data_IF_265712604534
#
_entry.id   IF_265712604534
#
_cell.length_a   1.000
_cell.length_b   1.000
_cell.length_c   1.000
_cell.angle_alpha   90.00
_cell.angle_beta   90.00
_cell.angle_gamma   90.00
#
_symmetry.space_group_name_H-M   'P 1'
#
loop_
_entity.id
_entity.type
_entity.pdbx_description
1 polymer ?
#
# COMPACT_ATOMS: atom_id res chain seq x y z
N UNK A 1 13.47 -8.27 29.83
CA UNK A 1 13.07 -8.05 28.50
C UNK A 1 11.69 -7.51 28.02
N UNK A 2 12.06 -6.09 28.12
CA UNK A 2 10.51 -5.44 26.92
C UNK A 2 10.79 -5.75 25.74
N UNK A 3 9.03 -6.35 25.52
CA UNK A 3 8.78 -6.50 24.25
C UNK A 3 7.83 -5.95 23.47
N UNK A 4 8.16 -5.49 21.93
CA UNK A 4 6.88 -4.39 21.33
C UNK A 4 6.34 -5.42 19.77
N UNK A 5 5.10 -5.30 19.68
CA UNK A 5 4.78 -5.49 18.06
C UNK A 5 4.39 -4.76 17.45
N UNK A 6 4.67 -4.77 16.40
CA UNK A 6 4.12 -4.00 15.06
C UNK A 6 3.14 -5.34 13.74
N UNK A 7 2.38 -5.12 13.89
CA UNK A 7 0.96 -5.35 13.20
C UNK A 7 0.68 -4.45 11.49
N UNK A 8 0.80 -4.67 10.71
CA UNK A 8 0.16 -4.66 9.29
C UNK A 8 -0.83 -5.86 8.52
N UNK A 9 -2.17 -5.31 8.91
CA UNK A 9 -3.12 -6.14 8.58
C UNK A 9 -3.75 -5.68 7.50
N UNK A 10 -2.84 -6.37 6.34
CA UNK A 10 -4.18 -5.78 4.56
C UNK A 10 -4.64 -6.58 4.08
N UNK A 11 -5.38 -6.31 2.99
CA UNK A 11 -6.45 -7.70 2.18
C UNK A 11 -6.19 -8.75 1.72
N UNK A 12 -4.53 -9.22 2.07
CA UNK A 12 -3.91 -9.81 1.05
C UNK A 12 -3.04 -11.08 2.20
N UNK A 13 -2.86 -10.26 3.06
CA UNK A 13 -2.24 -11.09 4.30
C UNK A 13 -1.78 -10.30 5.59
N UNK A 14 -1.44 -10.53 6.60
CA UNK A 14 -1.25 -9.69 7.67
C UNK A 14 -0.05 -10.23 8.39
N UNK A 15 0.84 -9.42 8.97
CA UNK A 15 2.40 -9.43 8.94
C UNK A 15 2.90 -8.58 10.47
N UNK A 16 3.31 -9.41 10.99
CA UNK A 16 3.52 -9.21 12.51
C UNK A 16 5.11 -9.19 12.73
N UNK A 17 5.50 -8.30 13.63
CA UNK A 17 6.94 -8.56 13.81
C UNK A 17 7.22 -7.89 15.02
N UNK A 18 7.93 -8.69 15.84
CA UNK A 18 8.08 -8.71 17.20
C UNK A 18 9.98 -7.58 17.16
N UNK A 19 9.79 -6.94 18.02
CA UNK A 19 10.93 -6.56 18.79
C UNK A 19 11.23 -6.25 20.09
N UNK A 20 12.60 -6.92 20.47
CA UNK A 20 13.30 -5.95 21.65
C UNK A 20 13.67 -4.54 22.26
N UNK A 21 13.71 -4.23 23.70
CA UNK A 21 14.07 -3.19 23.95
C UNK A 21 15.29 -1.96 23.82
N UNK A 22 16.21 -3.13 23.08
CA UNK A 22 17.49 -2.93 22.12
C UNK A 22 16.98 -2.04 20.61
N UNK A 23 15.43 -2.65 20.36
CA UNK A 23 15.10 -2.03 19.07
C UNK A 23 15.47 -3.10 17.48
N UNK A 24 16.09 -4.05 18.50
CA UNK A 24 16.06 -5.85 17.47
C UNK A 24 15.03 -6.10 17.37
N UNK A 25 14.91 -6.61 15.65
CA UNK A 25 13.54 -7.62 15.67
C UNK A 25 14.22 -9.00 15.86
N UNK A 26 13.17 -9.49 16.45
CA UNK A 26 13.49 -11.05 16.90
C UNK A 26 12.76 -12.22 16.55
N UNK A 27 11.57 -11.32 16.29
CA UNK A 27 10.59 -12.39 14.90
C UNK A 27 9.73 -11.76 14.42
N UNK A 28 9.12 -12.55 13.72
CA UNK A 28 8.32 -12.36 12.58
C UNK A 28 7.55 -13.55 11.74
N UNK A 29 6.28 -12.77 11.62
CA UNK A 29 5.59 -13.71 11.37
C UNK A 29 4.08 -13.23 10.38
N UNK A 30 3.87 -14.52 9.27
CA UNK A 30 2.70 -14.33 7.96
C UNK A 30 1.10 -15.11 8.78
N UNK A 31 0.38 -13.99 8.60
CA UNK A 31 -0.97 -15.00 8.33
C UNK A 31 -2.09 -14.12 7.21
N UNK A 32 -3.24 -14.82 7.77
CA UNK A 32 -4.17 -14.89 6.62
C UNK A 32 -4.74 -13.12 6.30
N UNK A 33 -5.36 -12.96 5.53
CA UNK A 33 -5.92 -11.59 5.24
C UNK A 33 -7.07 -11.15 6.45
N UNK A 34 -6.72 -9.71 6.27
CA UNK A 34 -7.57 -9.12 7.45
C UNK A 34 -8.24 -7.97 6.55
N UNK A 35 -9.41 -8.60 6.28
CA UNK A 35 -10.77 -7.41 5.39
C UNK A 35 -11.17 -6.82 6.15
N UNK A 36 -12.08 -6.05 5.65
CA UNK A 36 -13.45 -5.04 6.44
C UNK A 36 -13.76 -6.16 7.71
N UNK A 37 -14.10 -5.57 9.03
CA UNK A 37 -14.87 -6.32 10.29
C UNK A 37 -16.18 -6.38 10.07
N UNK A 38 -16.56 -5.54 9.17
CA UNK A 38 -17.99 -5.31 9.07
C UNK A 38 -18.94 -6.96 8.82
N UNK A 39 -19.13 -7.14 10.22
CA UNK A 39 -20.38 -8.45 10.35
C UNK A 39 -19.96 -9.96 9.99
N UNK A 40 -20.21 -10.46 10.96
CA UNK A 40 -20.03 -12.29 10.89
C UNK A 40 -18.82 -12.29 10.27
N UNK A 41 -18.69 -12.94 9.22
CA UNK A 41 -16.90 -14.05 8.46
C UNK A 41 -16.09 -12.73 8.89
N UNK A 42 -16.21 -11.37 8.12
CA UNK A 42 -15.24 -10.98 8.25
C UNK A 42 -14.70 -10.51 9.67
N UNK A 43 -15.07 -10.74 10.25
CA UNK A 43 -14.64 -10.37 11.50
C UNK A 43 -13.60 -11.66 12.19
N UNK A 44 -14.09 -12.68 12.09
CA UNK A 44 -13.46 -14.21 12.10
C UNK A 44 -12.38 -14.59 11.30
N UNK A 45 -12.35 -14.02 10.12
CA UNK A 45 -10.84 -13.49 9.09
C UNK A 45 -9.90 -12.57 9.76
N UNK A 46 -10.03 -11.57 10.34
CA UNK A 46 -9.48 -10.65 11.23
C UNK A 46 -8.99 -11.27 12.00
N UNK A 47 -9.20 -11.82 13.08
CA UNK A 47 -9.34 -12.48 14.32
C UNK A 47 -8.57 -13.77 13.76
N UNK A 48 -8.33 -14.64 13.17
CA UNK A 48 -7.36 -15.68 12.33
C UNK A 48 -6.20 -14.81 11.82
N UNK A 49 -6.62 -13.95 11.02
CA UNK A 49 -5.34 -13.71 10.19
C UNK A 49 -4.03 -13.15 10.98
N UNK A 50 -4.73 -12.15 12.13
CA UNK A 50 -3.88 -11.55 13.20
C UNK A 50 -3.18 -12.81 14.02
N UNK A 51 -4.16 -13.85 14.86
CA UNK A 51 -3.73 -15.14 15.68
C UNK A 51 -2.33 -15.75 14.89
N UNK A 52 -2.57 -16.15 13.36
CA UNK A 52 -1.51 -17.12 12.75
C UNK A 52 -0.47 -16.08 12.94
N UNK A 53 -0.48 -14.44 12.45
CA UNK A 53 0.71 -13.67 12.52
C UNK A 53 1.15 -14.07 13.45
N UNK A 54 0.82 -13.37 14.39
CA UNK A 54 1.49 -13.24 16.14
C UNK A 54 2.00 -14.80 16.79
N UNK A 55 1.31 -15.98 16.02
CA UNK A 55 1.30 -17.15 16.69
C UNK A 55 2.95 -17.52 15.56
N UNK A 56 3.07 -17.50 14.25
CA UNK A 56 4.01 -17.38 13.41
C UNK A 56 5.26 -16.31 14.28
N UNK A 57 4.68 -15.13 14.33
CA UNK A 57 6.45 -14.27 14.80
C UNK A 57 6.90 -14.70 16.63
N UNK A 58 5.93 -15.40 17.49
CA UNK A 58 6.05 -15.75 18.83
C UNK A 58 7.13 -16.75 18.45
N UNK A 59 6.29 -18.05 17.18
CA UNK A 59 7.61 -19.32 17.01
C UNK A 59 9.05 -18.90 16.72
N UNK A 60 8.97 -17.97 15.65
CA UNK A 60 10.32 -17.72 15.14
C UNK A 60 11.43 -16.47 16.35
N UNK A 61 10.50 -15.99 17.22
CA UNK A 61 11.24 -15.43 18.43
C UNK A 61 11.43 -16.73 19.53
N UNK A 62 10.88 -17.64 19.32
CA UNK A 62 11.32 -18.65 20.50
C UNK A 62 10.37 -18.71 22.12
N UNK A 63 9.29 -17.44 21.85
CA UNK A 63 7.99 -17.12 22.44
C UNK A 63 6.63 -17.90 22.65
N UNK A 64 6.17 -18.22 23.63
CA UNK A 64 4.87 -18.69 23.80
C UNK A 64 3.93 -17.46 23.41
N UNK A 65 2.88 -17.31 22.51
CA UNK A 65 2.01 -16.61 21.99
C UNK A 65 0.92 -16.50 23.51
N UNK A 66 0.60 -17.64 24.06
CA UNK A 66 -0.20 -17.41 24.93
C UNK A 66 0.28 -16.68 26.35
N UNK A 67 1.27 -16.72 26.51
CA UNK A 67 1.82 -15.96 27.60
C UNK A 67 2.69 -14.66 28.09
N UNK A 68 3.00 -14.52 26.67
CA UNK A 68 4.11 -13.28 25.86
C UNK A 68 2.78 -12.06 26.44
N UNK A 69 3.38 -10.78 26.87
CA UNK A 69 2.88 -9.92 27.19
C UNK A 69 3.80 -8.68 26.41
N UNK A 70 3.41 -7.89 25.35
CA UNK A 70 3.68 -6.99 25.00
C UNK A 70 3.95 -5.23 26.01
N UNK A 71 4.99 -4.35 25.44
CA UNK A 71 4.99 -3.22 26.80
C UNK A 71 3.73 -2.36 25.42
N UNK A 72 3.86 -2.31 24.23
CA UNK A 72 3.30 -1.90 23.30
C UNK A 72 2.69 -2.95 21.98
N UNK A 73 1.79 -2.36 21.40
CA UNK A 73 1.44 -3.33 20.41
C UNK A 73 0.50 -2.35 19.12
N UNK A 74 1.14 -1.87 18.17
CA UNK A 74 0.60 -1.54 17.38
C UNK A 74 -0.12 -2.00 15.80
N UNK A 75 -1.08 -1.73 15.66
CA UNK A 75 -1.81 -2.49 14.18
C UNK A 75 -2.04 -1.42 13.73
N UNK A 76 -1.81 -1.17 12.11
CA UNK A 76 -2.19 -0.62 11.40
C UNK A 76 -2.84 -1.55 10.34
N UNK A 77 -4.20 -1.01 10.00
CA UNK A 77 -5.45 -1.92 9.32
C UNK A 77 -5.75 -1.03 8.41
N UNK A 78 -6.16 -1.96 7.29
CA UNK A 78 -7.02 -1.47 6.10
C UNK A 78 -8.55 -1.30 6.52
N UNK A 79 -9.03 0.26 6.17
CA UNK A 79 -10.27 0.63 6.33
C UNK A 79 -10.28 1.02 7.62
N UNK A 80 -9.35 1.45 8.42
CA UNK A 80 -9.58 2.56 9.71
C UNK A 80 -9.72 1.85 10.74
N UNK A 81 -9.87 2.07 11.60
CA UNK A 81 -9.64 1.65 13.19
C UNK A 81 -10.92 1.36 13.80
N UNK A 82 -11.72 1.69 13.64
CA UNK A 82 -13.09 2.24 14.59
C UNK A 82 -13.85 1.05 15.15
N UNK A 83 -14.00 -0.48 14.37
CA UNK A 83 -14.60 -1.05 14.73
C UNK A 83 -13.09 -2.65 15.18
N UNK A 84 -12.07 -2.35 15.09
CA UNK A 84 -10.94 -2.93 15.56
C UNK A 84 -9.92 -2.87 16.42
N UNK A 85 -10.53 -1.97 17.58
CA UNK A 85 -9.67 -1.79 18.69
C UNK A 85 -10.15 -3.19 20.22
N UNK A 86 -11.60 -2.77 19.76
CA UNK A 86 -12.58 -4.28 20.76
C UNK A 86 -12.06 -5.61 20.08
N UNK A 87 -11.87 -5.89 19.16
CA UNK A 87 -11.62 -7.12 18.53
C UNK A 87 -10.42 -7.74 18.57
N UNK A 88 -9.31 -6.86 18.86
CA UNK A 88 -8.11 -7.00 19.01
C UNK A 88 -7.42 -7.04 20.33
N UNK A 89 -8.49 -6.45 21.38
CA UNK A 89 -8.03 -6.26 22.59
C UNK A 89 -7.76 -8.06 22.82
N UNK A 90 -8.65 -8.48 22.94
CA UNK A 90 -8.62 -9.66 23.57
C UNK A 90 -7.78 -10.60 22.69
N UNK A 91 -6.95 -10.73 21.95
CA UNK A 91 -6.17 -11.41 21.18
C UNK A 91 -5.46 -11.86 21.50
N UNK A 92 -4.70 -10.67 22.30
CA UNK A 92 -2.93 -10.65 23.22
C UNK A 92 -2.77 -9.99 24.21
N UNK A 93 -2.02 -10.00 24.94
CA UNK A 93 -1.78 -9.16 26.46
C UNK A 93 -0.56 -8.41 25.87
N UNK A 94 -0.85 -6.85 26.10
CA UNK A 94 -0.61 -5.72 26.00
C UNK A 94 -0.48 -4.72 26.70
N UNK A 95 -0.07 -4.01 27.36
CA UNK A 95 0.15 -2.67 28.18
C UNK A 95 -0.52 -1.53 27.93
N UNK A 96 -0.32 -1.74 26.13
CA UNK A 96 -0.82 -0.85 25.58
C UNK A 96 -0.83 -0.88 23.97
N UNK A 97 -2.45 -0.60 23.49
CA UNK A 97 -2.74 -1.16 22.59
C UNK A 97 -2.77 0.16 21.62
N UNK A 98 -2.08 0.54 20.00
CA UNK A 98 -2.33 1.17 19.41
C UNK A 98 -3.05 0.52 17.68
N UNK A 99 -4.60 1.10 17.46
CA UNK A 99 -4.91 1.07 16.31
C UNK A 99 -5.26 1.77 15.44
N UNK A 100 -4.28 1.52 14.23
CA UNK A 100 -4.39 2.48 13.39
C UNK A 100 -4.74 2.53 12.04
N UNK A 101 -4.23 2.88 11.26
CA UNK A 101 -4.38 3.16 9.72
C UNK A 101 -3.03 2.85 9.12
N UNK A 102 -3.50 1.22 7.80
CA UNK A 102 -2.09 1.42 7.40
C UNK A 102 -1.32 2.19 6.50
N UNK A 103 -2.15 3.18 6.02
CA UNK A 103 -1.18 4.51 5.36
C UNK A 103 -0.55 5.33 6.68
N UNK A 104 -0.32 5.20 7.68
CA UNK A 104 0.31 5.81 9.36
C UNK A 104 1.29 4.59 9.00
N UNK A 105 1.26 3.34 9.53
CA UNK A 105 2.46 2.23 9.48
C UNK A 105 3.10 2.61 8.61
N UNK A 106 2.49 2.90 7.41
CA UNK A 106 3.53 2.44 5.84
C UNK A 106 4.36 3.90 6.11
N UNK A 107 3.85 5.01 6.09
CA UNK A 107 4.50 6.49 6.45
C UNK A 107 5.86 6.18 7.62
N UNK A 108 5.04 5.43 8.97
CA UNK A 108 6.47 5.71 9.82
C UNK A 108 7.81 4.18 9.61
N UNK A 109 7.35 3.11 8.76
CA UNK A 109 8.14 2.25 8.11
C UNK A 109 9.00 3.04 6.78
N UNK A 110 8.47 3.93 6.14
CA UNK A 110 8.95 4.56 4.99
C UNK A 110 9.86 5.92 4.79
N UNK A 111 9.62 6.48 5.81
CA UNK A 111 10.64 7.66 6.45
C UNK A 111 11.62 7.60 7.12
N UNK A 112 13.10 8.23 7.49
CA UNK A 112 13.53 7.94 8.71
C UNK A 112 13.27 8.25 9.88
N UNK A 113 12.62 9.34 9.96
CA UNK A 113 11.81 9.75 11.30
C UNK A 113 10.20 8.91 11.43
N UNK A 114 9.66 8.87 10.51
CA UNK A 114 8.43 8.54 10.28
C UNK A 114 7.57 10.36 9.72
N UNK A 115 8.26 11.13 9.39
CA UNK A 115 7.88 12.24 9.02
C UNK A 115 7.91 12.32 7.60
N UNK A 116 7.72 13.29 6.46
CA UNK A 116 7.19 13.21 5.32
C UNK A 116 5.69 13.24 5.05
N UNK A 117 6.19 12.30 3.30
CA UNK A 117 5.26 11.67 2.35
C UNK A 117 5.26 10.58 2.49
N UNK A 118 4.24 9.44 2.53
CA UNK A 118 4.26 8.10 1.87
C UNK A 118 3.51 8.25 0.40
N UNK A 119 3.84 7.73 -0.68
CA UNK A 119 2.96 7.43 -1.81
C UNK A 119 2.61 6.51 -1.90
N UNK A 120 1.14 5.06 -1.73
CA UNK A 120 1.10 4.03 -1.83
C UNK A 120 0.31 4.17 -3.21
N UNK A 121 0.82 2.80 -4.32
CA UNK A 121 0.66 2.78 -5.23
C UNK A 121 0.39 1.38 -5.55
N UNK A 122 -0.55 0.58 -5.08
CA UNK A 122 -0.70 -1.01 -4.96
C UNK A 122 -1.88 -0.81 -6.33
N UNK A 123 -2.82 -1.78 -5.84
CA UNK A 123 -3.98 -1.62 -6.60
C UNK A 123 -4.69 -0.43 -6.65
N UNK A 124 -4.81 0.28 -5.26
CA UNK A 124 -5.54 1.78 -5.07
C UNK A 124 -3.88 3.06 -5.29
N UNK A 125 -4.47 3.64 -5.33
CA UNK A 125 -3.49 4.75 -4.69
C UNK A 125 -3.99 5.87 -3.69
N UNK A 126 -2.88 6.38 -3.10
CA UNK A 126 -2.66 7.38 -1.96
C UNK A 126 -1.97 8.14 -1.57
N UNK A 127 -1.75 9.20 -1.06
CA UNK A 127 -0.62 9.71 -0.34
C UNK A 127 -1.15 10.10 0.94
N UNK A 128 -0.07 9.92 1.67
CA UNK A 128 -0.58 10.11 3.29
C UNK A 128 1.01 10.98 3.76
N UNK A 129 0.93 12.26 4.62
CA UNK A 129 1.73 12.84 5.56
C UNK A 129 2.12 13.17 6.56
N UNK A 130 3.10 13.26 7.59
CA UNK A 130 3.26 13.70 8.86
C UNK A 130 4.17 14.72 8.60
N UNK A 131 4.08 16.21 9.41
CA UNK A 131 5.16 16.51 9.42
C UNK A 131 5.89 16.98 10.88
N UNK A 132 6.81 17.49 11.21
CA UNK A 132 7.67 17.25 12.81
C UNK A 132 6.42 17.68 13.91
N UNK A 133 5.63 18.52 13.83
CA UNK A 133 4.45 18.96 14.74
C UNK A 133 3.34 17.93 14.96
N UNK A 134 3.77 16.87 14.43
CA UNK A 134 2.45 15.36 14.21
C UNK A 134 1.26 15.61 13.22
N UNK A 135 1.24 17.12 12.74
CA UNK A 135 -0.09 17.42 11.45
C UNK A 135 -0.18 15.77 10.81
N UNK A 136 -1.09 15.83 10.10
CA UNK A 136 -0.96 14.91 9.15
C UNK A 136 -2.15 15.00 8.18
N UNK A 137 -1.76 14.74 7.31
CA UNK A 137 -2.91 15.11 5.87
C UNK A 137 -2.69 13.60 4.87
N UNK A 138 -3.85 13.84 3.96
CA UNK A 138 -3.97 12.72 3.20
C UNK A 138 -4.19 13.13 1.34
N UNK A 139 -4.29 12.41 0.45
CA UNK A 139 -5.17 13.15 -1.05
C UNK A 139 -4.72 11.60 -1.40
N UNK A 140 -5.87 11.59 -2.21
CA UNK A 140 -6.54 9.52 -2.92
C UNK A 140 -7.32 8.83 -1.74
N UNK A 141 -7.05 7.97 -2.02
CA UNK A 141 -7.55 6.69 -1.42
C UNK A 141 -8.78 6.72 -1.19
N UNK A 142 -9.57 7.23 -2.39
CA UNK A 142 -11.54 7.24 -2.44
C UNK A 142 -12.04 5.96 -3.04
N UNK A 143 -10.86 5.09 -3.39
CA UNK A 143 -11.45 3.67 -3.96
C UNK A 143 -11.59 3.93 -5.57
N UNK A 144 -11.86 3.06 -5.96
CA UNK A 144 -11.45 2.55 -7.55
C UNK A 144 -12.79 3.57 -8.65
N UNK A 145 -13.98 4.25 -8.21
CA UNK A 145 -14.59 4.37 -8.37
C UNK A 145 -14.33 5.75 -8.27
N UNK A 146 -13.95 6.56 -7.16
CA UNK A 146 -14.12 8.00 -7.02
C UNK A 146 -12.63 8.50 -7.02
N UNK A 147 -11.78 7.49 -7.20
CA UNK A 147 -9.93 7.91 -7.16
C UNK A 147 -9.44 6.89 -7.40
N UNK A 148 -7.96 6.25 -7.06
CA UNK A 148 -7.43 5.87 -6.75
C UNK A 148 -6.63 5.83 -8.48
N UNK A 149 -6.88 7.17 -8.95
CA UNK A 149 -5.41 7.10 -10.04
C UNK A 149 -4.22 7.02 -9.82
N UNK A 150 -3.66 6.27 -11.13
CA UNK A 150 -2.53 6.05 -10.68
C UNK A 150 -1.98 4.75 -10.04
N UNK A 151 -2.86 4.17 -9.58
CA UNK A 151 -3.31 2.90 -9.05
C UNK A 151 -2.70 1.87 -9.99
N UNK A 152 -2.50 0.28 -9.63
CA UNK A 152 -2.07 -1.01 -10.69
C UNK A 152 -3.81 -1.06 -11.42
N UNK A 153 -5.00 -1.41 -10.68
CA UNK A 153 -5.98 -1.19 -10.56
C UNK A 153 -6.27 -0.13 -12.01
N UNK A 154 -6.27 0.75 -11.77
CA UNK A 154 -6.44 2.32 -12.93
C UNK A 154 -5.56 2.33 -14.08
N UNK A 155 -4.34 2.10 -13.69
CA UNK A 155 -3.42 1.53 -15.21
C UNK A 155 -3.89 0.37 -15.69
N UNK A 156 -4.66 -0.92 -15.56
CA UNK A 156 -4.85 -1.72 -16.37
C UNK A 156 -6.04 -1.54 -17.39
N UNK A 157 -6.99 -0.44 -16.11
CA UNK A 157 -7.86 -0.05 -16.95
C UNK A 157 -8.27 0.97 -17.97
N UNK A 158 -6.69 1.64 -17.99
CA UNK A 158 -6.59 2.46 -19.08
C UNK A 158 -6.40 1.72 -20.33
N UNK A 159 -5.34 1.18 -19.84
CA UNK A 159 -5.05 -0.27 -20.86
C UNK A 159 -6.20 -1.23 -21.53
N UNK A 160 -6.57 -1.03 -20.86
CA UNK A 160 -8.50 -2.06 -21.26
C UNK A 160 -8.98 -1.28 -22.38
N UNK A 161 -9.16 0.12 -21.65
CA UNK A 161 -9.66 0.82 -22.70
C UNK A 161 -9.41 1.61 -23.93
N UNK A 162 -7.80 1.11 -24.18
CA UNK A 162 -6.74 1.39 -25.06
C UNK A 162 -7.23 0.56 -25.86
N UNK A 163 -7.54 -1.08 -25.72
CA UNK A 163 -7.39 -2.43 -26.48
C UNK A 163 -8.28 -2.31 -26.89
N UNK A 164 -10.21 -1.59 -26.59
CA UNK A 164 -11.18 -1.49 -26.81
C UNK A 164 -11.21 -0.84 -27.81
N UNK A 165 -10.61 0.90 -27.97
CA UNK A 165 -10.50 1.65 -28.90
C UNK A 165 -10.15 1.11 -30.02
N UNK A 166 -8.65 0.66 -29.99
CA UNK A 166 -8.08 -0.17 -31.59
C UNK A 166 -8.57 -1.14 -32.11
N UNK A 167 -9.73 -1.80 -30.67
CA UNK A 167 -10.23 -3.28 -31.84
C UNK A 167 -11.40 -2.19 -32.59
N UNK A 168 -12.06 -1.60 -32.02
CA UNK A 168 -13.36 -0.31 -32.18
C UNK A 168 -12.64 -0.08 -33.76
N UNK A 169 -11.61 0.08 -33.66
CA UNK A 169 -10.79 1.08 -34.80
C UNK A 169 -11.35 2.60 -34.43
N UNK A 170 -11.41 2.89 -33.48
CA UNK A 170 -10.67 4.45 -33.48
C UNK A 170 -9.90 5.38 -32.57
N UNK A 171 -9.14 4.17 -32.04
CA UNK A 171 -7.87 4.36 -30.86
C UNK A 171 -6.77 4.19 -31.98
N UNK A 172 -5.31 4.45 -31.30
CA UNK A 172 -4.37 4.43 -32.06
C UNK A 172 -3.96 2.72 -31.58
N UNK A 173 -2.76 1.88 -33.06
CA UNK A 173 -2.23 1.35 -32.56
C UNK A 173 -1.95 0.84 -31.11
N UNK A 174 -1.79 -0.06 -30.53
CA UNK A 174 -1.48 -0.22 -29.68
C UNK A 174 -0.73 -1.99 -28.82
N UNK A 175 0.31 -2.52 -28.28
CA UNK A 175 0.35 -3.73 -28.14
C UNK A 175 -0.15 -4.23 -27.44
N UNK A 176 -1.00 -3.68 -25.99
CA UNK A 176 -1.70 -3.34 -25.24
C UNK A 176 -3.01 -4.32 -25.26
N UNK A 177 -3.29 -4.53 -26.79
CA UNK A 177 -4.81 -5.19 -27.10
C UNK A 177 -3.93 -6.69 -26.45
N UNK A 178 -2.59 -7.23 -27.73
CA UNK A 178 -2.79 -8.37 -28.00
C UNK A 178 -2.24 -8.86 -26.01
N UNK A 179 -1.61 -8.25 -25.71
CA UNK A 179 -1.25 -8.30 -24.23
C UNK A 179 -1.99 -9.04 -23.26
N UNK A 180 -3.10 -8.50 -22.88
CA UNK A 180 -4.63 -8.29 -22.24
C UNK A 180 -5.53 -9.57 -22.50
N UNK A 181 -5.65 -9.72 -24.11
CA UNK A 181 -6.08 -10.88 -24.52
C UNK A 181 -5.35 -11.95 -24.12
N UNK A 182 -4.06 -12.23 -24.51
CA UNK A 182 -3.55 -12.99 -24.14
C UNK A 182 -2.75 -13.65 -22.66
N UNK A 183 -2.84 -12.32 -21.90
CA UNK A 183 -3.12 -12.56 -20.56
C UNK A 183 -4.29 -13.15 -19.45
N UNK A 184 -5.09 -12.91 -20.13
CA UNK A 184 -6.87 -13.33 -19.90
C UNK A 184 -7.14 -14.59 -20.42
N UNK A 185 -6.66 -14.95 -21.56
CA UNK A 185 -7.09 -15.99 -22.56
C UNK A 185 -8.41 -16.05 -22.93
N UNK A 186 -8.47 -14.41 -23.49
CA UNK A 186 -9.79 -14.10 -23.88
C UNK A 186 -9.89 -14.44 -25.57
N UNK A 187 -10.63 -14.34 -26.51
CA UNK A 187 -10.72 -14.51 -27.90
C UNK A 187 -10.46 -13.00 -28.53
N UNK A 188 -10.78 -11.72 -27.74
CA UNK A 188 -11.16 -10.31 -28.10
C UNK A 188 -10.61 -9.42 -27.31
N UNK A 189 -10.51 -8.13 -27.23
CA UNK A 189 -10.61 -7.54 -26.43
C UNK A 189 -12.15 -7.11 -24.87
N UNK A 190 -13.16 -7.43 -26.13
CA UNK A 190 -14.25 -7.22 -25.63
C UNK A 190 -14.52 -8.42 -24.91
N UNK A 191 -14.32 -9.65 -24.93
CA UNK A 191 -14.23 -10.97 -24.20
C UNK A 191 -13.41 -10.77 -23.21
N UNK A 192 -12.26 -10.04 -22.89
CA UNK A 192 -11.34 -9.61 -21.87
C UNK A 192 -11.92 -8.43 -21.53
N UNK A 193 -12.81 -7.55 -21.46
CA UNK A 193 -13.73 -6.67 -20.84
C UNK A 193 -14.52 -7.80 -19.85
N UNK A 194 -15.52 -8.50 -20.42
CA UNK A 194 -16.11 -9.20 -19.97
C UNK A 194 -16.17 -10.10 -18.72
N UNK A 195 -14.51 -10.67 -19.11
CA UNK A 195 -13.84 -11.43 -17.61
C UNK A 195 -13.43 -10.81 -16.51
N UNK A 196 -13.26 -9.35 -16.76
CA UNK A 196 -13.03 -8.28 -15.87
C UNK A 196 -14.41 -8.19 -15.15
N UNK A 197 -15.43 -8.29 -15.16
CA UNK A 197 -16.47 -8.01 -14.68
C UNK A 197 -17.03 -9.32 -14.05
N UNK A 198 -16.29 -10.38 -14.14
CA UNK A 198 -16.53 -11.59 -13.30
C UNK A 198 -16.11 -11.75 -12.15
N UNK A 199 -16.04 -12.74 -11.62
CA UNK A 199 -16.00 -12.74 -9.74
C UNK A 199 -14.06 -13.18 -9.95
N UNK A 200 -13.76 -14.17 -11.03
CA UNK A 200 -12.60 -14.63 -11.28
C UNK A 200 -11.69 -14.10 -11.62
N UNK A 201 -11.93 -12.42 -11.35
CA UNK A 201 -11.22 -10.99 -11.65
C UNK A 201 -11.38 -10.47 -10.83
N UNK A 202 -11.12 -10.35 -9.60
CA UNK A 202 -10.91 -9.35 -8.23
C UNK A 202 -10.28 -8.48 -8.65
N UNK A 203 -10.34 -7.14 -8.09
CA UNK A 203 -9.59 -6.00 -8.48
C UNK A 203 -8.19 -5.87 -8.47
N UNK A 204 -7.66 -6.62 -7.70
CA UNK A 204 -6.01 -7.14 -7.25
C UNK A 204 -5.53 -7.65 -8.30
N UNK A 205 -6.55 -8.72 -9.10
CA UNK A 205 -5.52 -9.60 -10.02
C UNK A 205 -6.11 -8.76 -11.35
N UNK A 206 -6.78 -7.99 -11.43
CA UNK A 206 -6.73 -7.23 -12.15
C UNK A 206 -5.42 -6.03 -12.15
N UNK A 207 -5.16 -5.48 -11.40
CA UNK A 207 -3.88 -4.70 -10.95
C UNK A 207 -2.64 -4.97 -10.89
N UNK A 208 -3.00 -6.63 -10.78
CA UNK A 208 -1.74 -7.43 -10.97
C UNK A 208 -0.93 -7.85 -12.63
N UNK A 209 -1.91 -7.29 -13.54
CA UNK A 209 -1.64 -7.00 -14.90
C UNK A 209 -0.78 -5.90 -15.21
N UNK A 210 -0.89 -4.84 -14.09
CA UNK A 210 0.20 -3.46 -14.84
C UNK A 210 1.79 -3.86 -15.09
N UNK A 211 2.39 -5.11 -14.93
CA UNK A 211 3.55 -5.13 -15.20
C UNK A 211 3.64 -5.43 -17.16
N UNK A 212 2.17 -5.55 -17.63
CA UNK A 212 2.16 -5.78 -19.09
C UNK A 212 1.85 -4.16 -19.82
N UNK A 213 1.20 -3.53 -19.16
CA UNK A 213 1.91 -2.04 -19.23
C UNK A 213 2.93 -1.27 -19.07
N UNK A 214 4.00 -1.71 -18.53
CA UNK A 214 5.54 -2.09 -18.64
C UNK A 214 6.28 -2.13 -19.64
N UNK A 215 5.74 -3.31 -19.76
CA UNK A 215 6.21 -4.15 -20.68
C UNK A 215 6.15 -3.38 -22.03
N UNK A 216 5.21 -3.46 -22.39
CA UNK A 216 4.68 -1.94 -23.74
C UNK A 216 5.41 -1.16 -23.83
N UNK A 217 5.24 -0.72 -22.81
CA UNK A 217 6.43 0.82 -22.49
C UNK A 217 7.63 0.60 -22.89
N UNK A 218 8.16 -0.19 -22.37
CA UNK A 218 9.43 -1.00 -22.57
C UNK A 218 10.43 -0.80 -24.03
N UNK A 219 8.95 -1.41 -24.79
CA UNK A 219 8.92 -1.83 -26.21
C UNK A 219 8.74 -0.80 -26.70
N UNK A 220 8.55 0.77 -26.70
CA UNK A 220 8.30 1.82 -27.35
C UNK A 220 7.13 1.84 -27.67
N UNK A 221 5.73 1.37 -26.99
CA UNK A 221 4.72 1.43 -27.07
C UNK A 221 4.06 2.91 -26.71
N UNK A 222 4.24 4.06 -27.38
CA UNK A 222 3.06 5.15 -27.22
C UNK A 222 2.10 5.53 -26.35
N UNK A 223 1.25 4.41 -26.76
CA UNK A 223 -0.36 4.14 -25.88
C UNK A 223 -0.07 3.88 -23.88
N UNK A 224 1.07 2.80 -24.03
CA UNK A 224 1.47 2.03 -22.80
C UNK A 224 2.67 3.35 -21.71
N UNK A 225 3.50 4.12 -22.84
CA UNK A 225 4.24 5.13 -22.17
C UNK A 225 3.34 6.92 -21.88
N UNK A 226 2.17 6.52 -22.34
CA UNK A 226 1.65 7.76 -21.76
C UNK A 226 0.31 7.16 -20.49
N UNK A 227 -0.14 6.39 -20.44
CA UNK A 227 -0.68 5.79 -19.39
C UNK A 227 0.01 5.73 -18.09
N UNK A 228 1.28 5.26 -18.26
CA UNK A 228 2.24 5.47 -17.42
C UNK A 228 3.03 6.77 -16.83
N UNK A 229 3.07 7.75 -17.66
CA UNK A 229 3.19 8.92 -17.43
C UNK A 229 2.01 10.01 -16.81
N UNK A 230 0.79 9.80 -17.17
CA UNK A 230 -0.64 10.21 -16.47
C UNK A 230 -0.16 9.35 -14.77
N UNK A 231 -0.48 8.12 -14.86
CA UNK A 231 -0.61 7.54 -13.88
C UNK A 231 0.61 8.34 -12.39
N UNK A 232 1.93 8.72 -13.52
CA UNK A 232 2.69 9.31 -12.45
C UNK A 232 2.59 10.61 -12.16
N UNK A 233 1.93 11.48 -12.99
CA UNK A 233 1.36 12.26 -13.13
C UNK A 233 -0.06 12.73 -11.46
N UNK A 234 -0.95 11.78 -11.68
CA UNK A 234 -1.65 11.76 -10.62
C UNK A 234 -0.75 11.82 -9.25
N UNK A 235 -0.23 10.10 -9.50
CA UNK A 235 0.71 10.00 -7.79
C UNK A 235 1.21 11.48 -7.54
N UNK A 236 2.21 12.30 -8.34
CA UNK A 236 2.50 13.60 -8.15
C UNK A 236 1.52 14.74 -7.69
N UNK A 237 0.53 14.83 -7.83
CA UNK A 237 -0.62 15.51 -7.60
C UNK A 237 -1.09 15.05 -6.29
N UNK A 238 -1.31 14.08 -6.07
CA UNK A 238 -1.44 13.77 -4.45
C UNK A 238 -0.52 14.09 -3.66
N UNK A 239 1.13 13.84 -4.16
CA UNK A 239 1.82 14.23 -3.06
C UNK A 239 2.18 15.79 -3.03
N UNK A 240 1.90 16.67 -4.31
CA UNK A 240 1.48 17.79 -3.76
C UNK A 240 0.36 18.48 -2.97
N UNK A 241 -0.59 17.60 -3.16
CA UNK A 241 -1.40 18.17 -2.08
C UNK A 241 -1.37 17.89 -1.11
N UNK A 242 -0.69 16.72 -0.67
CA UNK A 242 0.04 17.10 0.29
C UNK A 242 0.44 17.67 1.08
N UNK A 243 1.48 17.53 0.53
CA UNK A 243 3.01 18.76 0.87
C UNK A 243 2.38 20.41 1.54
N UNK A 244 1.45 20.52 -0.01
CA UNK A 244 1.18 22.12 0.69
C UNK A 244 -0.06 22.26 1.61
N UNK A 245 -0.55 21.10 2.62
CA UNK A 245 -1.22 21.49 4.03
C UNK A 245 -0.64 21.43 4.83
N UNK A 246 1.05 20.79 4.91
CA UNK A 246 1.61 20.05 5.91
C UNK A 246 3.07 21.26 6.07
N UNK A 247 3.72 21.48 4.75
CA UNK A 247 5.29 22.34 4.70
C UNK A 247 4.67 23.29 4.05
N UNK A 248 5.87 24.35 4.11
CA UNK A 248 6.09 25.57 3.43
C UNK A 248 6.92 25.39 2.47
N UNK A 249 6.81 26.20 1.14
CA UNK A 249 7.55 26.13 -0.24
C UNK A 249 9.01 26.30 0.33
N UNK A 250 10.02 25.42 -0.19
CA UNK A 250 11.27 24.98 -0.06
C UNK A 250 11.87 24.28 1.32
N UNK A 251 10.96 23.76 2.48
CA UNK A 251 11.13 23.35 3.11
C UNK A 251 11.58 21.52 2.46
N UNK A 252 12.53 21.03 3.22
CA UNK A 252 13.17 19.80 2.81
C UNK A 252 11.86 18.65 2.90
N UNK A 253 11.44 17.63 2.43
CA UNK A 253 10.58 16.48 2.40
C UNK A 253 10.93 15.59 2.00
N UNK A 254 11.14 14.15 2.53
CA UNK A 254 11.38 12.81 2.30
C UNK A 254 9.97 12.12 1.90
N UNK A 255 10.04 12.14 0.67
CA UNK A 255 8.95 11.53 -0.48
C UNK A 255 9.43 9.58 -0.64
N UNK A 256 8.66 9.38 -0.02
CA UNK A 256 8.98 7.74 0.03
C UNK A 256 7.86 6.80 -1.07
N UNK A 257 8.24 5.64 -1.90
CA UNK A 257 7.66 5.38 -2.70
C UNK A 257 6.54 3.89 -2.65
N UNK A 258 6.10 3.39 -2.30
CA UNK A 258 5.56 2.10 -1.34
C UNK A 258 4.33 1.58 -2.85
N UNK A 259 4.91 0.27 -2.72
CA UNK A 259 3.70 -0.72 -3.69
C UNK A 259 4.11 -0.76 -5.36
N UNK A 260 3.17 -1.72 -5.49
CA UNK A 260 3.26 -2.58 -7.02
C UNK A 260 3.68 -2.02 -8.09
N UNK A 261 3.03 -1.00 -8.26
CA UNK A 261 2.82 0.03 -9.49
C UNK A 261 4.29 0.99 -9.82
N UNK A 262 5.07 1.16 -8.66
CA UNK A 262 6.26 1.54 -9.00
C UNK A 262 7.65 1.02 -8.98
N UNK A 263 7.14 -0.81 -9.63
CA UNK A 263 7.90 -1.47 -10.23
C UNK A 263 8.31 -1.37 -11.47
N UNK A 264 7.30 -0.43 -12.51
CA UNK A 264 7.31 0.14 -13.21
C UNK A 264 8.26 1.21 -13.41
N UNK A 265 9.88 0.98 -13.84
CA UNK A 265 10.69 1.44 -14.27
C UNK A 265 10.36 3.48 -14.77
N UNK A 266 9.38 3.25 -15.62
CA UNK A 266 8.64 4.42 -16.98
C UNK A 266 7.98 5.14 -15.82
N UNK A 267 7.37 4.44 -14.72
CA UNK A 267 6.19 4.80 -14.12
C UNK A 267 7.23 6.08 -13.19
N UNK A 268 8.02 5.13 -12.22
CA UNK A 268 8.90 5.53 -11.10
C UNK A 268 9.83 6.96 -11.31
N UNK A 269 10.44 6.82 -12.84
CA UNK A 269 11.61 7.91 -13.25
C UNK A 269 10.67 9.40 -13.51
N UNK A 270 9.59 8.91 -13.94
CA UNK A 270 8.12 10.25 -14.34
C UNK A 270 8.26 10.77 -13.06
N UNK A 271 7.93 9.89 -12.06
CA UNK A 271 7.07 10.45 -10.80
C UNK A 271 8.31 10.77 -10.12
N UNK A 272 9.56 10.57 -9.69
CA UNK A 272 10.26 10.88 -9.67
C UNK A 272 10.54 12.31 -10.16
N UNK A 273 11.03 12.38 -10.86
CA UNK A 273 10.83 13.69 -11.85
C UNK A 273 10.25 14.84 -11.33
N UNK A 274 8.67 14.23 -11.45
CA UNK A 274 7.74 15.30 -11.07
C UNK A 274 7.88 16.41 -9.75
N UNK A 275 7.80 14.96 -8.65
CA UNK A 275 8.18 15.03 -7.19
C UNK A 275 9.12 15.56 -7.48
N UNK A 276 10.63 16.20 -7.59
CA UNK A 276 11.82 16.44 -7.64
C UNK A 276 11.79 18.49 -8.05
N UNK A 277 11.49 18.23 -8.85
CA UNK A 277 10.88 19.51 -9.53
C UNK A 277 10.18 20.58 -8.24
N UNK A 278 9.63 20.15 -7.83
CA UNK A 278 9.05 21.08 -6.33
C UNK A 278 9.95 21.08 -5.67
N UNK A 279 10.90 22.20 -5.28
CA UNK A 279 12.20 22.41 -4.68
C UNK A 279 12.10 22.00 -2.97
N UNK A 280 13.34 21.13 -3.08
CA UNK A 280 13.72 20.40 -1.30
C UNK A 280 12.79 18.56 -1.20
N UNK A 281 11.93 18.68 -1.83
CA UNK A 281 11.44 16.74 -2.10
C UNK A 281 12.72 16.17 -2.23
N UNK A 282 12.48 14.84 -1.74
CA UNK A 282 13.75 14.07 -1.81
C UNK A 282 12.90 12.73 -1.63
N UNK A 283 12.93 12.23 -3.19
CA UNK A 283 11.92 11.06 -3.24
C UNK A 283 12.91 9.36 -3.23
N UNK A 284 12.62 8.45 -2.92
CA UNK A 284 13.26 7.60 -2.61
C UNK A 284 12.33 5.96 -2.25
N UNK A 285 12.66 5.18 -2.83
CA UNK A 285 11.81 3.57 -1.60
C UNK A 285 11.59 3.87 -0.29
N UNK A 286 10.86 3.19 0.34
CA UNK A 286 10.56 2.79 1.46
C UNK A 286 11.69 2.42 2.03
N UNK A 287 12.16 2.85 3.34
CA UNK A 287 13.31 2.00 4.03
C UNK A 287 13.12 0.76 4.84
N UNK A 288 11.79 0.68 5.02
CA UNK A 288 11.24 -0.40 5.88
C UNK A 288 9.94 -0.64 5.21
N UNK A 289 9.26 -1.97 6.04
CA UNK A 289 8.40 -2.35 5.60
C UNK A 289 7.23 -1.70 6.47
N UNK A 290 5.56 -1.91 6.08
CA UNK A 290 4.58 -1.54 6.90
C UNK A 290 4.87 -2.10 8.38
N UNK A 291 4.93 -2.90 8.75
CA UNK A 291 4.88 -3.99 9.79
C UNK A 291 5.99 -3.62 10.45
N UNK A 292 7.33 -3.28 10.00
CA UNK A 292 8.57 -2.58 11.03
C UNK A 292 8.03 -0.81 11.17
N UNK A 293 7.34 -0.51 10.29
CA UNK A 293 6.77 0.80 10.83
C UNK A 293 5.71 0.97 12.12
N UNK A 294 5.03 -0.19 12.18
CA UNK A 294 4.04 -0.22 12.99
C UNK A 294 4.31 -0.83 13.87
N UNK A 295 6.06 -1.23 14.13
CA UNK A 295 6.35 -1.41 15.45
C UNK A 295 7.32 -0.29 15.68
N UNK A 296 7.84 0.51 15.10
CA UNK A 296 8.43 1.95 14.98
C UNK A 296 7.00 2.76 15.86
N UNK A 297 5.90 2.69 15.60
CA UNK A 297 4.77 3.30 16.14
C UNK A 297 4.65 2.82 18.00
N UNK A 298 4.57 1.59 18.20
CA UNK A 298 4.87 0.76 19.48
C UNK A 298 5.73 1.77 20.21
N UNK A 299 7.03 1.73 19.65
CA UNK A 299 7.69 2.09 20.83
C UNK A 299 7.89 3.51 20.54
N UNK A 300 7.23 4.19 19.84
CA UNK A 300 6.66 5.86 20.22
C UNK A 300 6.04 5.86 20.99
N UNK A 301 5.36 5.17 21.38
CA UNK A 301 3.37 4.95 22.60
C UNK A 301 4.68 5.20 24.10
N UNK A 302 5.84 3.92 23.63
CA UNK A 302 6.33 4.58 25.26
C UNK A 302 7.55 4.96 25.08
N UNK A 303 8.18 6.06 24.36
CA UNK A 303 9.00 6.87 25.14
C UNK A 303 7.95 8.42 25.61
N UNK A 304 7.89 8.12 26.16
CA UNK A 304 7.99 9.67 27.14
C UNK A 304 9.20 10.20 27.55
#
# INVERSE_FOLDING_TARGET
MRLYLGVDGGQSSTKAVIGDEARRIIGSGIGGPCNHAAAGAGRARLERGVRESLEAACGDAGLDAAAVCFEAACFGMSGGPEDKQAILAPILRTRRLIVTTDAVIALAGATSAGVGIAVIAGTGAIAFGRNAEGRVARAGGWGYIFGDEGGGFDTVRQAMRAALRMEEGWGPPTRLRAALVGATGARDANDALHRFYGDEWPRARVAALGPLVDAAALEGDGVAIEILSRAAQELALLTAAVRRQLWKPGEAVEVATIGGAFQSRTLLERFRLLVELEGGNRCGPALRSPAEGALLEAYRATAL
#
